data_IF_419540838984
#
_entry.id   IF_419540838984
#
_cell.length_a   1.000
_cell.length_b   1.000
_cell.length_c   1.000
_cell.angle_alpha   90.00
_cell.angle_beta   90.00
_cell.angle_gamma   90.00
#
_symmetry.space_group_name_H-M   'P 1'
#
loop_
_entity.id
_entity.type
_entity.pdbx_description
1 polymer ?
#
# COMPACT_ATOMS: atom_id res chain seq x y z
N UNK A 1 -20.18 12.35 -61.37
CA UNK A 1 -20.16 13.47 -59.72
C UNK A 1 -19.99 12.03 -58.97
N UNK A 2 -18.92 11.30 -58.45
CA UNK A 2 -18.59 10.15 -57.77
C UNK A 2 -18.29 11.16 -56.76
N UNK A 3 -19.06 10.61 -55.50
CA UNK A 3 -19.12 10.67 -54.17
C UNK A 3 -18.15 9.65 -53.13
N UNK A 4 -16.79 9.90 -53.00
CA UNK A 4 -15.53 8.72 -52.45
C UNK A 4 -16.41 9.00 -50.87
N UNK A 5 -16.84 7.76 -50.16
CA UNK A 5 -17.06 7.54 -49.02
C UNK A 5 -16.04 7.00 -48.76
N UNK A 6 -15.31 7.85 -47.98
CA UNK A 6 -13.78 7.61 -47.04
C UNK A 6 -14.16 6.71 -46.04
N UNK A 7 -13.85 5.29 -45.76
CA UNK A 7 -13.99 4.21 -44.36
C UNK A 7 -12.86 4.66 -43.45
N UNK A 8 -11.96 5.65 -42.97
CA UNK A 8 -11.45 5.38 -42.53
C UNK A 8 -10.93 6.68 -41.00
N UNK A 9 -12.24 6.28 -40.46
CA UNK A 9 -12.09 7.54 -39.09
C UNK A 9 -13.04 6.40 -38.11
N UNK A 10 -12.09 5.29 -37.57
CA UNK A 10 -12.50 4.74 -36.34
C UNK A 10 -11.61 5.40 -35.46
N UNK A 11 -11.84 5.84 -34.53
CA UNK A 11 -10.83 6.23 -33.11
C UNK A 11 -10.26 4.66 -33.11
N UNK A 12 -9.11 5.00 -33.13
CA UNK A 12 -8.11 3.73 -32.09
C UNK A 12 -8.63 3.87 -30.76
N UNK A 13 -9.26 2.87 -30.21
CA UNK A 13 -9.20 2.78 -28.52
C UNK A 13 -7.74 2.78 -28.24
N UNK A 14 -7.71 3.25 -26.94
CA UNK A 14 -6.43 3.06 -26.44
C UNK A 14 -5.92 1.66 -26.03
N UNK A 15 -4.68 1.35 -26.45
CA UNK A 15 -4.30 -0.24 -25.98
C UNK A 15 -4.68 -0.34 -24.48
N UNK A 16 -5.82 -0.97 -24.56
CA UNK A 16 -6.17 -1.75 -23.26
C UNK A 16 -4.80 -2.87 -22.43
N UNK A 17 -3.34 -1.92 -21.90
CA UNK A 17 -2.85 -2.77 -21.45
C UNK A 17 -2.97 -4.12 -21.02
N UNK A 18 -2.54 -5.01 -21.65
CA UNK A 18 -3.31 -6.57 -21.01
C UNK A 18 -2.86 -6.62 -19.19
N UNK A 19 -3.81 -6.83 -18.88
CA UNK A 19 -3.40 -6.92 -17.21
C UNK A 19 -2.89 -8.19 -17.37
N UNK A 20 -0.97 -8.27 -16.90
CA UNK A 20 -0.86 -9.70 -16.85
C UNK A 20 -2.03 -10.83 -15.73
N UNK A 21 -1.82 -12.39 -15.75
CA UNK A 21 -2.43 -13.06 -15.81
C UNK A 21 -2.59 -13.18 -13.97
N UNK A 22 -1.37 -12.40 -13.33
CA UNK A 22 -1.28 -12.42 -11.66
C UNK A 22 -2.20 -11.40 -11.57
N UNK A 23 -1.98 -10.30 -11.86
CA UNK A 23 -2.73 -8.41 -11.87
C UNK A 23 -4.50 -9.66 -11.73
N UNK A 24 -5.10 -10.01 -12.50
CA UNK A 24 -6.13 -10.08 -12.78
C UNK A 24 -6.56 -11.22 -11.13
N UNK A 25 -5.64 -12.11 -10.86
CA UNK A 25 -6.37 -12.83 -9.72
C UNK A 25 -6.18 -12.05 -8.19
N UNK A 26 -4.98 -11.33 -8.10
CA UNK A 26 -4.67 -10.54 -7.41
C UNK A 26 -6.33 -9.15 -7.44
N UNK A 27 -6.43 -8.93 -8.28
CA UNK A 27 -7.89 -8.10 -8.36
C UNK A 27 -8.90 -8.58 -8.10
N UNK A 28 -9.09 -10.32 -8.19
CA UNK A 28 -10.29 -11.02 -7.81
C UNK A 28 -10.16 -11.12 -6.31
N UNK A 29 -8.85 -11.53 -5.46
CA UNK A 29 -8.77 -11.72 -4.54
C UNK A 29 -9.13 -10.61 -3.37
N UNK A 30 -8.81 -9.04 -4.25
CA UNK A 30 -9.00 -7.99 -3.45
C UNK A 30 -10.36 -7.71 -3.35
N UNK A 31 -11.01 -7.75 -4.47
CA UNK A 31 -12.59 -8.21 -4.79
C UNK A 31 -13.20 -9.06 -3.36
N UNK A 32 -12.89 -10.18 -2.96
CA UNK A 32 -13.44 -11.28 -2.64
C UNK A 32 -13.21 -11.09 -0.65
N UNK A 33 -11.66 -10.13 -0.61
CA UNK A 33 -11.64 -10.07 0.90
C UNK A 33 -12.49 -8.61 1.13
N UNK A 34 -12.89 -7.88 0.19
CA UNK A 34 -13.49 -6.58 0.83
C UNK A 34 -15.04 -7.05 0.90
N UNK A 35 -15.41 -8.18 0.10
CA UNK A 35 -17.02 -7.88 0.34
C UNK A 35 -17.15 -9.00 1.08
N UNK A 36 -16.07 -10.02 1.58
CA UNK A 36 -16.65 -11.50 1.98
C UNK A 36 -15.85 -11.53 3.49
N UNK A 37 -14.42 -10.71 3.20
CA UNK A 37 -13.51 -10.87 4.73
C UNK A 37 -12.75 -12.44 4.03
N UNK A 38 -11.45 -12.00 4.87
CA UNK A 38 -10.48 -13.09 4.75
C UNK A 38 -10.74 -14.31 5.06
N UNK A 39 -11.59 -14.83 6.38
CA UNK A 39 -11.63 -16.36 6.41
C UNK A 39 -13.16 -16.69 5.86
N UNK A 40 -13.29 -15.69 4.57
CA UNK A 40 -13.99 -16.71 3.81
C UNK A 40 -13.60 -16.71 2.03
N UNK A 41 -12.51 -16.27 2.10
CA UNK A 41 -11.43 -16.04 0.90
C UNK A 41 -10.83 -17.26 0.57
N UNK A 42 -10.87 -18.22 -0.30
CA UNK A 42 -10.94 -19.45 -1.24
C UNK A 42 -10.02 -19.61 -2.30
N UNK A 43 -9.05 -20.00 -2.75
CA UNK A 43 -8.28 -20.19 -3.61
C UNK A 43 -9.02 -20.21 -5.19
N UNK A 44 -10.03 -21.37 -4.86
CA UNK A 44 -10.83 -21.78 -6.18
C UNK A 44 -11.42 -20.79 -6.13
N UNK A 45 -12.64 -19.71 -5.05
CA UNK A 45 -13.54 -18.56 -5.81
C UNK A 45 -12.71 -17.88 -6.42
N UNK A 46 -11.37 -17.06 -6.04
CA UNK A 46 -10.53 -16.62 -6.65
C UNK A 46 -10.59 -17.01 -7.79
N UNK A 47 -9.72 -17.90 -8.28
CA UNK A 47 -9.09 -18.50 -9.51
C UNK A 47 -11.00 -18.38 -10.81
N UNK A 48 -12.19 -18.64 -9.87
CA UNK A 48 -13.12 -18.72 -10.66
C UNK A 48 -13.50 -17.22 -10.92
N UNK A 49 -12.95 -15.83 -10.03
CA UNK A 49 -13.71 -14.85 -10.09
C UNK A 49 -12.97 -14.02 -11.23
N UNK A 50 -11.55 -14.74 -11.11
CA UNK A 50 -10.27 -14.12 -12.09
C UNK A 50 -10.27 -14.85 -13.72
N UNK A 51 -11.42 -15.92 -13.90
CA UNK A 51 -11.79 -16.33 -15.26
C UNK A 51 -10.19 -17.03 -15.47
N UNK A 52 -9.84 -17.98 -14.44
CA UNK A 52 -8.40 -18.70 -14.58
C UNK A 52 -8.68 -19.74 -14.04
N UNK A 53 -8.06 -20.73 -14.51
CA UNK A 53 -8.01 -22.26 -14.03
C UNK A 53 -7.46 -22.37 -12.80
N UNK A 54 -8.30 -23.13 -11.76
CA UNK A 54 -7.42 -23.36 -10.86
C UNK A 54 -6.06 -23.60 -10.11
N UNK A 55 -5.56 -24.83 -11.50
CA UNK A 55 -4.02 -25.09 -11.36
C UNK A 55 -3.12 -23.67 -11.73
N UNK A 56 -3.66 -23.00 -12.09
CA UNK A 56 -2.49 -21.45 -12.71
C UNK A 56 -3.10 -21.18 -11.03
N UNK A 57 -3.54 -20.72 -10.56
CA UNK A 57 -3.62 -20.31 -9.31
C UNK A 57 -2.57 -21.26 -8.13
N UNK A 58 -2.78 -22.27 -7.93
CA UNK A 58 -2.26 -22.72 -7.07
C UNK A 58 -0.46 -23.34 -7.71
N UNK A 59 -0.18 -22.83 -8.49
CA UNK A 59 1.52 -23.45 -9.12
C UNK A 59 2.03 -21.72 -8.26
N UNK A 60 1.19 -20.84 -8.28
CA UNK A 60 1.37 -19.86 -8.16
C UNK A 60 1.20 -19.41 -6.40
N UNK A 61 0.94 -19.50 -5.85
CA UNK A 61 0.09 -19.34 -4.71
C UNK A 61 0.13 -20.83 -3.87
N UNK A 62 0.46 -21.08 -2.84
CA UNK A 62 0.10 -22.22 -2.22
C UNK A 62 -1.15 -22.35 -1.71
N UNK A 63 -1.38 -21.19 -0.70
CA UNK A 63 -2.32 -21.01 -0.11
C UNK A 63 -2.73 -19.76 -0.01
N UNK A 64 -3.78 -19.23 0.46
CA UNK A 64 -4.62 -17.97 0.31
C UNK A 64 -3.98 -16.58 0.95
N UNK A 65 -2.87 -17.27 2.16
CA UNK A 65 -2.30 -16.19 2.73
C UNK A 65 -1.07 -16.09 2.25
N UNK A 66 -0.59 -16.58 1.32
CA UNK A 66 0.91 -16.09 0.19
C UNK A 66 0.06 -15.35 -0.92
N UNK A 67 -1.51 -15.40 -1.56
CA UNK A 67 -2.38 -14.65 -2.53
C UNK A 67 -2.14 -12.83 -1.57
N UNK A 68 -2.92 -12.86 -0.24
CA UNK A 68 -2.75 -12.31 0.19
C UNK A 68 -1.74 -11.26 0.62
N UNK A 69 -0.46 -11.88 0.94
CA UNK A 69 1.20 -11.27 0.85
C UNK A 69 1.39 -10.67 -0.20
N UNK A 70 1.23 -11.24 -0.99
CA UNK A 70 1.28 -10.63 -2.86
C UNK A 70 0.30 -9.51 -3.46
N UNK A 71 -0.76 -9.73 -2.42
CA UNK A 71 -1.93 -8.67 -2.74
C UNK A 71 -1.09 -6.92 -2.00
N UNK A 72 -1.00 -7.29 -0.40
CA UNK A 72 -0.57 -6.45 0.09
C UNK A 72 0.85 -5.87 -0.18
N UNK A 73 1.61 -6.67 -0.89
CA UNK A 73 2.82 -5.96 -1.36
C UNK A 73 2.52 -5.06 -2.89
N UNK A 74 1.65 -5.55 -3.37
CA UNK A 74 0.99 -4.90 -4.85
C UNK A 74 0.61 -3.39 -4.39
N UNK A 75 -0.32 -3.58 -3.39
CA UNK A 75 -1.58 -2.20 -2.86
C UNK A 75 -0.86 -1.15 -2.19
N UNK A 76 0.30 -1.86 -1.20
CA UNK A 76 1.53 -0.93 -0.48
C UNK A 76 2.63 -0.28 -1.22
N UNK A 77 2.96 -1.28 -2.15
CA UNK A 77 3.66 -0.46 -3.35
C UNK A 77 3.06 0.99 -4.30
N UNK A 78 2.12 0.43 -4.37
CA UNK A 78 1.55 1.53 -5.52
C UNK A 78 0.72 2.82 -4.65
N UNK A 79 0.85 2.18 -3.29
CA UNK A 79 0.06 3.71 -2.34
C UNK A 79 1.85 4.31 -2.36
N UNK A 80 2.91 3.45 -2.49
CA UNK A 80 3.92 4.50 -1.97
C UNK A 80 4.38 4.90 -2.88
N UNK A 81 3.89 4.52 -4.36
CA UNK A 81 4.50 5.40 -5.68
C UNK A 81 3.64 6.42 -6.46
N UNK A 82 2.60 6.40 -5.61
CA UNK A 82 1.69 7.34 -5.78
C UNK A 82 2.02 8.57 -5.16
N UNK A 83 3.23 8.39 -3.93
CA UNK A 83 2.92 9.51 -3.13
C UNK A 83 4.83 9.94 -3.58
N UNK A 84 4.98 10.92 -3.45
CA UNK A 84 6.50 11.57 -3.34
C UNK A 84 7.29 11.50 -1.91
N UNK A 85 8.24 10.40 -1.34
CA UNK A 85 8.54 10.26 -0.28
C UNK A 85 9.92 10.30 -0.45
N UNK A 86 10.02 12.27 -0.08
CA UNK A 86 11.53 12.78 -0.43
C UNK A 86 10.95 14.23 -1.13
N UNK A 87 11.40 15.22 -0.70
CA UNK A 87 11.43 16.78 -0.94
C UNK A 87 12.64 17.64 -0.70
N UNK A 88 12.33 18.55 -0.88
CA UNK A 88 13.84 19.68 -0.65
C UNK A 88 13.78 20.03 0.84
N UNK A 89 13.09 19.26 1.71
CA UNK A 89 13.16 19.50 3.09
C UNK A 89 12.55 18.70 3.93
N UNK A 90 12.52 18.47 5.50
CA UNK A 90 12.29 17.73 6.12
C UNK A 90 10.80 17.94 6.11
N UNK A 91 9.77 19.00 5.99
CA UNK A 91 8.77 19.13 6.17
C UNK A 91 7.85 18.42 4.96
N UNK A 92 8.75 19.05 3.75
CA UNK A 92 8.13 17.98 2.35
C UNK A 92 8.53 16.27 2.27
N UNK A 93 9.12 15.53 3.41
CA UNK A 93 9.33 14.54 3.56
C UNK A 93 7.90 13.94 4.56
N UNK A 94 8.24 14.93 5.68
CA UNK A 94 6.69 14.07 6.45
C UNK A 94 5.51 14.50 5.85
N UNK A 95 4.91 15.67 5.52
CA UNK A 95 3.97 15.66 4.39
C UNK A 95 3.94 14.25 3.72
N UNK A 96 4.89 13.43 2.68
CA UNK A 96 4.67 12.57 2.05
C UNK A 96 4.56 11.10 2.92
N UNK A 97 4.90 11.05 4.09
CA UNK A 97 4.72 10.17 5.13
C UNK A 97 3.29 10.06 5.60
N UNK A 98 3.03 10.98 6.11
CA UNK A 98 1.76 11.47 6.32
C UNK A 98 0.70 11.27 5.25
N UNK A 99 0.69 11.54 4.16
CA UNK A 99 -0.10 11.32 3.03
C UNK A 99 -0.12 9.95 2.63
N UNK A 100 1.02 8.10 2.49
CA UNK A 100 1.34 7.37 2.46
C UNK A 100 -0.10 6.86 3.47
N UNK A 101 0.46 7.39 4.75
CA UNK A 101 -0.23 6.89 6.16
C UNK A 101 -1.51 7.17 5.72
N UNK A 102 -1.94 8.19 5.56
CA UNK A 102 -3.51 8.14 5.21
C UNK A 102 -4.20 7.16 3.97
N UNK A 103 -3.72 7.27 3.34
CA UNK A 103 -4.12 6.49 1.88
C UNK A 103 -4.06 4.94 2.26
N UNK A 104 -3.31 3.99 2.83
CA UNK A 104 -3.01 3.17 3.78
C UNK A 104 -4.24 2.82 4.47
N UNK A 105 -4.53 3.93 5.43
CA UNK A 105 -5.01 3.42 6.82
C UNK A 105 -6.52 3.81 5.85
N UNK A 106 -6.87 4.49 4.76
CA UNK A 106 -8.78 4.63 3.93
C UNK A 106 -8.28 3.17 2.84
N UNK A 107 -7.64 2.84 2.79
CA UNK A 107 -7.42 1.68 1.72
C UNK A 107 -8.40 0.38 1.62
N UNK A 108 -9.36 0.32 1.01
CA UNK A 108 -10.33 -0.74 1.21
C UNK A 108 -10.04 -2.30 1.68
N UNK A 109 -8.77 -2.45 1.19
CA UNK A 109 -8.17 -4.26 1.41
C UNK A 109 -7.45 -4.21 2.73
N UNK A 110 -6.67 -3.34 2.95
CA UNK A 110 -6.14 -2.89 4.38
C UNK A 110 -7.03 -3.00 5.48
N UNK A 111 -8.25 -2.07 5.63
CA UNK A 111 -9.45 -1.70 6.03
C UNK A 111 -10.00 -3.42 6.46
N UNK A 112 -10.34 -3.65 4.91
CA UNK A 112 -10.79 -5.02 5.23
C UNK A 112 -9.92 -6.27 6.13
N UNK A 113 -8.67 -5.98 5.95
CA UNK A 113 -7.49 -7.34 6.68
C UNK A 113 -8.12 -7.12 8.20
N UNK A 114 -7.43 -4.95 8.46
CA UNK A 114 -7.54 -4.98 9.83
C UNK A 114 -8.58 -5.90 10.15
N UNK A 115 -9.61 -5.70 10.06
CA UNK A 115 -11.10 -5.65 10.49
C UNK A 115 -11.40 -7.05 10.68
N UNK A 116 -10.49 -8.52 10.32
CA UNK A 116 -10.93 -9.73 9.73
C UNK A 116 -10.82 -10.01 11.93
N UNK A 117 -11.16 -10.94 12.14
CA UNK A 117 -11.32 -11.36 13.30
C UNK A 117 -9.80 -12.61 13.36
N UNK A 118 -9.28 -13.23 12.03
CA UNK A 118 -8.86 -14.06 12.05
C UNK A 118 -7.54 -13.36 12.05
N UNK A 119 -6.98 -12.96 13.49
CA UNK A 119 -5.59 -12.13 13.42
C UNK A 119 -4.45 -12.53 13.36
N UNK A 120 -4.54 -14.19 13.98
CA UNK A 120 -3.05 -14.98 13.89
C UNK A 120 -2.60 -14.69 12.28
N UNK A 121 -3.21 -14.59 11.51
CA UNK A 121 -2.71 -14.79 9.76
C UNK A 121 -2.13 -12.94 9.25
N UNK A 122 -2.78 -12.12 10.17
CA UNK A 122 -2.65 -10.84 9.70
C UNK A 122 -1.25 -10.70 10.70
N UNK A 123 -1.41 -10.53 12.06
CA UNK A 123 -0.11 -10.10 12.82
C UNK A 123 0.72 -11.07 12.51
N UNK A 124 1.39 -11.74 11.87
CA UNK A 124 2.55 -12.49 11.15
C UNK A 124 2.83 -11.94 10.35
N UNK A 125 2.26 -11.61 9.34
CA UNK A 125 2.75 -10.66 8.18
C UNK A 125 2.68 -9.33 8.28
N UNK A 126 1.92 -8.86 9.11
CA UNK A 126 1.81 -6.78 9.46
C UNK A 126 2.51 -6.95 10.75
N UNK A 127 2.76 -7.78 11.58
CA UNK A 127 3.83 -7.20 12.85
C UNK A 127 4.94 -8.00 13.08
N UNK A 128 5.20 -9.40 12.61
CA UNK A 128 6.31 -10.06 12.99
C UNK A 128 7.39 -10.40 12.06
N UNK A 129 7.16 -9.82 10.76
CA UNK A 129 8.02 -9.72 9.38
C UNK A 129 8.28 -8.63 9.29
N UNK A 130 9.36 -8.34 8.66
CA UNK A 130 9.37 -7.45 7.50
C UNK A 130 8.85 -8.08 5.82
N UNK A 131 8.17 -7.82 6.16
CA UNK A 131 7.35 -8.29 4.71
C UNK A 131 8.00 -7.30 3.71
N UNK A 132 7.90 -8.42 1.87
CA UNK A 132 8.40 -7.45 0.93
C UNK A 132 8.09 -5.79 0.94
N UNK A 133 6.85 -5.61 1.40
CA UNK A 133 6.21 -4.48 1.39
C UNK A 133 6.66 -3.21 2.10
N UNK A 134 7.07 -4.03 3.79
CA UNK A 134 8.00 -3.01 4.26
C UNK A 134 9.28 -2.62 4.21
N UNK A 135 9.99 -3.68 3.51
CA UNK A 135 11.16 -3.56 3.20
C UNK A 135 11.31 -2.16 2.16
N UNK A 136 10.08 -2.55 1.06
CA UNK A 136 9.99 -1.56 -0.03
C UNK A 136 9.28 0.21 0.62
N UNK A 137 8.70 0.17 1.76
CA UNK A 137 8.83 1.68 2.21
C UNK A 137 9.65 1.74 3.13
N UNK A 138 10.41 0.66 3.93
CA UNK A 138 11.73 1.37 4.65
C UNK A 138 12.99 1.96 3.76
N UNK A 139 13.13 0.91 2.68
CA UNK A 139 14.32 1.82 1.57
C UNK A 139 13.37 3.49 1.04
N UNK A 140 12.39 3.48 1.02
CA UNK A 140 11.84 4.76 0.68
C UNK A 140 11.78 5.86 1.39
N UNK A 141 11.95 5.47 2.70
CA UNK A 141 11.87 6.46 3.90
C UNK A 141 13.48 6.65 4.09
N UNK A 142 14.50 5.63 4.07
CA UNK A 142 15.87 5.55 4.21
C UNK A 142 16.55 6.61 3.23
N UNK A 143 15.91 6.66 1.76
CA UNK A 143 16.59 7.67 0.68
C UNK A 143 15.86 9.10 0.94
N UNK A 144 14.49 9.45 1.42
CA UNK A 144 14.52 10.33 1.91
C UNK A 144 14.81 10.98 3.08
N UNK A 145 14.77 10.38 4.01
CA UNK A 145 16.16 10.73 5.66
C UNK A 145 17.52 11.14 4.97
N UNK A 146 18.23 10.32 3.88
CA UNK A 146 19.81 10.90 4.03
C UNK A 146 19.76 12.14 2.70
N UNK A 147 18.55 11.65 1.87
CA UNK A 147 18.56 13.20 1.03
C UNK A 147 18.20 15.12 2.15
N UNK A 148 17.43 14.50 3.25
CA UNK A 148 17.41 15.30 4.16
C UNK A 148 18.59 15.46 5.00
N UNK A 149 19.32 14.75 5.42
CA UNK A 149 20.22 15.10 5.90
C UNK A 149 21.21 15.35 5.34
N UNK A 150 21.65 15.22 4.10
CA UNK A 150 22.20 16.00 3.13
C UNK A 150 22.39 17.13 3.15
N UNK A 151 20.85 18.02 3.25
CA UNK A 151 20.39 19.19 3.11
C UNK A 151 20.88 19.95 4.18
N UNK A 152 20.63 18.87 5.68
CA UNK A 152 21.14 19.40 6.76
C UNK A 152 19.28 19.78 7.22
N UNK A 153 18.45 19.47 6.87
CA UNK A 153 16.99 19.31 7.38
C UNK A 153 16.54 18.11 8.20
N UNK A 154 17.50 17.44 8.15
CA UNK A 154 17.10 16.08 9.10
C UNK A 154 18.08 15.98 10.14
N UNK A 155 18.16 15.94 10.96
CA UNK A 155 18.87 15.53 12.72
C UNK A 155 20.14 14.26 12.33
N UNK A 156 21.13 14.12 12.46
CA UNK A 156 22.24 13.28 11.96
C UNK A 156 21.69 12.26 13.08
N UNK A 157 22.17 11.11 12.82
CA UNK A 157 21.97 9.95 12.96
C UNK A 157 22.12 8.81 12.20
N UNK A 158 22.15 7.39 12.29
CA UNK A 158 21.98 6.00 11.40
C UNK A 158 20.46 6.30 10.07
N UNK A 159 21.03 6.43 8.70
CA UNK A 159 19.40 6.78 8.28
C UNK A 159 18.31 5.40 8.36
N UNK A 160 18.73 4.17 8.51
CA UNK A 160 17.89 3.21 8.08
C UNK A 160 17.56 2.72 9.90
N UNK A 161 18.04 3.35 10.78
CA UNK A 161 17.43 3.33 12.17
C UNK A 161 16.56 4.62 12.52
N UNK A 162 16.78 5.69 11.68
CA UNK A 162 15.38 6.60 11.64
C UNK A 162 14.24 5.90 10.70
N UNK A 163 15.15 5.27 9.95
CA UNK A 163 13.71 5.21 8.91
C UNK A 163 13.14 4.07 9.42
N UNK A 164 13.11 2.89 9.97
CA UNK A 164 12.72 1.85 11.12
C UNK A 164 11.68 2.72 11.97
N UNK A 165 12.23 4.10 12.85
CA UNK A 165 11.32 4.45 13.63
C UNK A 165 10.40 5.29 12.82
N UNK A 166 10.58 5.91 12.24
CA UNK A 166 9.30 6.77 11.02
C UNK A 166 8.57 5.46 11.16
N UNK A 167 9.04 4.62 10.35
CA UNK A 167 8.12 3.19 9.52
C UNK A 167 7.24 2.91 10.53
N UNK A 168 7.53 2.93 12.22
CA UNK A 168 7.13 2.44 12.59
C UNK A 168 5.69 3.16 13.94
N UNK A 169 6.15 4.37 14.57
CA UNK A 169 5.21 5.21 13.91
C UNK A 169 3.94 5.29 13.12
N UNK A 170 4.31 5.32 12.45
CA UNK A 170 3.30 6.07 10.94
C UNK A 170 2.43 4.13 10.68
N UNK A 171 3.06 2.74 10.60
CA UNK A 171 2.70 1.94 10.76
C UNK A 171 1.77 1.69 12.29
N UNK A 172 1.98 1.65 13.10
CA UNK A 172 1.60 1.94 14.60
C UNK A 172 0.00 2.91 14.74
N UNK A 173 0.46 4.32 14.07
CA UNK A 173 -0.93 4.71 14.29
C UNK A 173 -2.16 4.57 13.36
N UNK A 174 -1.78 3.51 12.07
CA UNK A 174 -2.09 3.69 10.75
C UNK A 174 -3.66 2.12 11.35
N UNK A 175 -2.76 1.05 12.08
CA UNK A 175 -2.97 0.11 12.72
C UNK A 175 -4.32 0.35 13.85
N UNK A 176 -4.10 1.20 14.91
CA UNK A 176 -4.25 2.08 15.68
C UNK A 176 -5.35 2.71 16.03
N UNK A 177 -5.67 3.61 15.03
CA UNK A 177 -6.55 4.73 14.69
C UNK A 177 -7.63 4.64 15.03
N UNK A 178 -8.19 3.64 14.67
CA UNK A 178 -9.84 2.93 15.18
C UNK A 178 -10.12 3.28 16.70
N UNK A 179 -9.28 2.90 17.31
CA UNK A 179 -8.89 2.27 18.83
C UNK A 179 -9.28 3.94 19.20
N UNK A 180 -8.88 4.82 18.87
CA UNK A 180 -9.39 6.58 19.51
C UNK A 180 -9.54 7.24 18.63
N UNK A 181 -10.40 7.26 17.48
CA UNK A 181 -10.98 7.37 16.11
C UNK A 181 -12.19 8.56 16.95
N UNK A 182 -12.68 8.04 17.95
CA UNK A 182 -13.95 9.32 18.94
C UNK A 182 -12.74 10.57 19.20
N UNK A 183 -11.36 10.08 19.47
CA UNK A 183 -10.88 11.03 20.36
C UNK A 183 -10.07 11.94 19.29
N UNK A 184 -9.25 11.33 18.34
CA UNK A 184 -8.92 11.79 17.48
C UNK A 184 -8.98 11.80 16.07
N UNK A 185 -10.22 12.69 15.86
CA UNK A 185 -10.86 12.93 14.18
C UNK A 185 -9.53 12.92 13.26
N UNK A 186 -9.71 12.59 12.28
CA UNK A 186 -9.33 13.09 11.10
C UNK A 186 -7.79 13.47 11.04
N UNK A 187 -8.53 15.28 10.70
CA UNK A 187 -7.79 16.24 10.79
C UNK A 187 -6.57 16.40 11.63
N UNK A 188 -7.43 16.02 12.90
CA UNK A 188 -6.55 16.34 14.60
C UNK A 188 -5.06 14.73 14.09
N UNK A 189 -5.59 13.99 13.76
CA UNK A 189 -4.45 12.56 13.57
C UNK A 189 -3.28 13.12 12.62
N UNK A 190 -3.97 13.38 11.78
CA UNK A 190 -2.82 13.90 10.48
C UNK A 190 -2.20 14.70 11.09
N UNK A 191 -2.44 15.93 11.79
CA UNK A 191 -1.77 16.99 12.46
C UNK A 191 -0.67 16.77 13.41
N UNK A 192 -1.15 15.64 14.41
CA UNK A 192 -0.42 15.05 15.64
C UNK A 192 0.77 13.90 15.02
N UNK A 193 0.14 13.60 14.20
CA UNK A 193 0.98 12.53 13.41
C UNK A 193 2.14 13.03 12.47
N UNK A 194 2.30 14.47 11.96
CA UNK A 194 2.89 15.28 11.33
C UNK A 194 3.95 16.03 12.09
N UNK A 195 3.53 15.96 13.24
CA UNK A 195 3.95 16.86 14.41
C UNK A 195 5.16 15.83 15.67
N UNK A 196 5.01 14.64 15.37
CA UNK A 196 4.80 13.74 16.07
C UNK A 196 6.96 13.37 15.25
N UNK A 197 6.14 12.89 13.75
CA UNK A 197 7.08 12.56 12.46
C UNK A 197 8.08 13.83 12.97
N UNK A 198 8.06 15.41 12.84
CA UNK A 198 8.70 16.41 12.43
C UNK A 198 9.40 16.83 13.80
N UNK A 199 9.41 16.45 14.83
CA UNK A 199 9.93 16.89 16.09
C UNK A 199 11.06 15.34 16.31
N UNK A 200 10.66 14.38 15.83
CA UNK A 200 11.28 13.14 15.99
C UNK A 200 12.63 13.29 14.79
N UNK A 201 12.19 14.21 13.85
CA UNK A 201 13.18 14.14 12.79
C UNK A 201 14.09 15.58 12.95
N UNK A 202 14.03 16.82 13.64
CA UNK A 202 14.25 17.83 13.69
C UNK A 202 15.89 17.71 14.19
N UNK A 203 16.65 18.48 13.68
CA UNK A 203 18.22 18.97 13.85
C UNK A 203 18.16 18.95 15.30
#
# INVERSE_FOLDING_TARGET
MSSSNDPLSEPLGEPRRERGTDDAILDAAAELIVQLGVGRTQLAEIARRAGVSRPTVYRRWPDVRAVIGALLTREIGATRDAVRLGGADRAAFVDGVVEVAVRLRDHPVLGALLRSADSDTLFEYVVERLGTSQRGLLEALRAGIVQGQQHGSIRAGEPLELAAMVLLIAQSTVQSHRMVAALLPEAAWRRELARALDGYLAP
#
